data_IF_470420212728
#
_entry.id   IF_470420212728
#
_cell.length_a   1.000
_cell.length_b   1.000
_cell.length_c   1.000
_cell.angle_alpha   90.00
_cell.angle_beta   90.00
_cell.angle_gamma   90.00
#
_symmetry.space_group_name_H-M   'P 1'
#
loop_
_entity.id
_entity.type
_entity.pdbx_description
1 polymer ?
#
# COMPACT_ATOMS: atom_id res chain seq x y z
N UNK A 1 9.34 -25.13 20.93
CA UNK A 1 10.16 -24.51 19.91
C UNK A 1 10.69 -23.19 20.71
N UNK A 2 11.93 -22.40 20.77
CA UNK A 2 11.73 -20.74 21.18
C UNK A 2 10.48 -20.33 20.86
N UNK A 3 9.80 -19.23 21.26
CA UNK A 3 8.97 -18.34 20.64
C UNK A 3 9.68 -16.68 20.18
N UNK A 4 9.49 -16.42 19.09
CA UNK A 4 10.45 -15.68 18.40
C UNK A 4 9.27 -14.06 18.00
N UNK A 5 8.01 -14.39 17.90
CA UNK A 5 6.91 -13.12 17.58
C UNK A 5 5.65 -13.70 18.22
N UNK A 6 4.90 -12.39 18.38
CA UNK A 6 3.73 -13.03 18.93
C UNK A 6 2.79 -11.56 18.65
N UNK A 7 1.76 -12.20 18.41
CA UNK A 7 0.78 -10.71 17.77
C UNK A 7 -0.64 -10.76 18.62
N UNK A 8 -1.78 -9.88 18.54
CA UNK A 8 -3.10 -10.30 19.26
C UNK A 8 -3.63 -9.82 18.54
N UNK A 9 -4.96 -10.49 18.14
CA UNK A 9 -6.74 -9.69 18.12
C UNK A 9 -6.78 -8.67 19.15
N UNK A 10 -7.98 -7.82 18.11
CA UNK A 10 -8.73 -7.00 19.17
C UNK A 10 -9.22 -7.74 20.56
N UNK A 11 -8.59 -7.11 21.20
CA UNK A 11 -9.42 -7.55 22.73
C UNK A 11 -9.09 -8.98 23.60
N UNK A 12 -7.77 -9.02 23.28
CA UNK A 12 -7.16 -10.50 22.52
C UNK A 12 -7.85 -11.61 22.76
N UNK A 13 -8.84 -11.60 21.77
CA UNK A 13 -9.53 -13.11 21.38
C UNK A 13 -9.20 -14.13 20.66
N UNK A 14 -7.53 -13.29 20.30
CA UNK A 14 -6.75 -14.46 19.77
C UNK A 14 -5.84 -14.53 19.96
N UNK A 15 -4.53 -15.30 20.29
CA UNK A 15 -3.45 -15.39 20.43
C UNK A 15 -2.06 -15.87 19.91
N UNK A 16 -1.38 -15.07 18.78
CA UNK A 16 -0.22 -15.87 17.76
C UNK A 16 1.10 -16.25 18.39
N UNK A 17 1.20 -17.16 18.41
CA UNK A 17 2.91 -16.54 18.57
C UNK A 17 3.59 -17.55 17.37
N UNK A 18 4.76 -17.34 16.64
CA UNK A 18 5.80 -17.73 15.41
C UNK A 18 6.56 -18.22 16.67
N UNK A 19 7.64 -19.62 15.92
CA UNK A 19 8.54 -20.36 17.20
C UNK A 19 9.42 -20.54 15.80
N UNK A 20 10.68 -21.00 16.42
CA UNK A 20 12.37 -21.14 15.59
C UNK A 20 12.31 -22.58 14.70
N UNK A 21 11.22 -23.26 14.80
CA UNK A 21 10.87 -24.46 14.01
C UNK A 21 9.67 -24.48 12.52
N UNK A 22 9.98 -22.59 12.16
CA UNK A 22 8.99 -22.03 10.87
C UNK A 22 7.44 -22.30 11.44
N UNK A 23 6.61 -22.06 12.74
CA UNK A 23 5.83 -22.66 13.18
C UNK A 23 4.95 -21.22 13.24
N UNK A 24 3.67 -21.16 13.12
CA UNK A 24 2.91 -20.50 13.70
C UNK A 24 1.35 -20.92 14.02
N UNK A 25 1.14 -20.39 15.55
CA UNK A 25 0.11 -20.89 16.28
C UNK A 25 -0.92 -19.78 16.22
N UNK A 26 -2.42 -20.55 16.52
CA UNK A 26 -3.36 -19.06 17.12
C UNK A 26 -4.20 -20.27 17.94
N UNK A 27 -3.54 -19.34 19.52
CA UNK A 27 -5.00 -19.37 20.71
C UNK A 27 -5.80 -19.03 20.60
N UNK A 28 -7.06 -19.20 21.41
CA UNK A 28 -8.11 -18.77 21.80
C UNK A 28 -7.71 -17.70 23.42
N UNK A 29 -8.44 -16.81 23.47
CA UNK A 29 -8.10 -16.20 25.28
C UNK A 29 -7.89 -16.82 26.61
N UNK A 30 -8.76 -18.41 26.51
CA UNK A 30 -8.29 -19.23 27.04
C UNK A 30 -6.88 -20.41 27.20
N UNK A 31 -6.40 -20.02 25.95
CA UNK A 31 -5.09 -20.43 26.18
C UNK A 31 -5.30 -21.57 25.04
N UNK A 32 -6.36 -22.65 25.01
CA UNK A 32 -6.59 -23.42 23.66
C UNK A 32 -6.44 -23.14 22.62
N UNK A 33 -5.14 -23.60 21.98
CA UNK A 33 -4.64 -24.01 20.94
C UNK A 33 -5.66 -24.26 19.37
N UNK A 34 -6.01 -23.43 18.67
CA UNK A 34 -7.25 -23.51 17.53
C UNK A 34 -6.55 -24.25 16.45
N UNK A 35 -5.07 -23.82 16.13
CA UNK A 35 -4.39 -24.11 14.72
C UNK A 35 -3.36 -23.98 15.13
N UNK A 36 -2.11 -24.67 14.39
CA UNK A 36 -0.57 -24.67 14.29
C UNK A 36 -0.45 -24.79 12.57
N UNK A 37 0.18 -23.72 12.21
CA UNK A 37 0.58 -24.08 10.72
C UNK A 37 2.06 -23.75 10.53
N UNK A 38 2.73 -24.54 9.85
CA UNK A 38 4.18 -24.62 9.24
C UNK A 38 4.10 -23.69 7.75
N UNK A 39 4.71 -22.68 8.06
CA UNK A 39 4.98 -21.58 7.06
C UNK A 39 5.79 -21.87 6.12
N UNK A 40 6.91 -22.96 6.06
CA UNK A 40 7.51 -23.33 4.96
C UNK A 40 8.61 -22.47 4.42
N UNK A 41 8.66 -20.88 5.04
CA UNK A 41 9.40 -20.09 4.60
C UNK A 41 10.29 -19.43 5.74
N UNK A 42 10.81 -20.10 6.94
CA UNK A 42 11.76 -19.35 7.98
C UNK A 42 10.55 -19.37 9.03
N UNK A 43 11.62 -19.03 9.66
CA UNK A 43 10.81 -18.39 10.99
C UNK A 43 10.45 -17.11 11.83
N UNK A 44 9.06 -16.59 11.96
CA UNK A 44 8.70 -15.47 11.95
C UNK A 44 9.49 -14.51 12.70
N UNK A 45 10.04 -13.79 12.75
CA UNK A 45 10.84 -12.84 13.49
C UNK A 45 10.25 -11.69 13.85
N UNK A 46 9.27 -11.36 13.14
CA UNK A 46 8.28 -10.14 13.51
C UNK A 46 6.66 -9.95 12.90
N UNK A 47 5.74 -9.76 13.82
CA UNK A 47 3.99 -10.42 13.30
C UNK A 47 3.28 -9.07 14.35
N UNK A 48 2.53 -9.12 12.81
CA UNK A 48 1.54 -7.79 13.06
C UNK A 48 0.18 -8.25 12.77
N UNK A 49 -0.81 -8.41 13.51
CA UNK A 49 -2.10 -8.27 13.41
C UNK A 49 -2.99 -6.87 13.09
N UNK A 50 -3.59 -7.33 11.99
CA UNK A 50 -4.57 -5.78 11.07
C UNK A 50 -5.54 -6.45 10.76
N UNK A 51 -6.90 -5.71 10.49
CA UNK A 51 -8.31 -5.94 9.71
C UNK A 51 -8.52 -7.93 9.62
N UNK A 52 -8.36 -8.40 10.74
CA UNK A 52 -8.15 -9.88 10.32
C UNK A 52 -7.28 -10.47 9.45
N UNK A 53 -6.10 -9.95 9.64
CA UNK A 53 -4.94 -10.34 8.78
C UNK A 53 -3.69 -10.71 10.00
N UNK A 54 -2.96 -11.78 9.54
CA UNK A 54 -1.35 -11.82 10.04
C UNK A 54 -0.33 -11.58 9.11
N UNK A 55 0.26 -10.55 9.55
CA UNK A 55 1.26 -10.36 8.72
C UNK A 55 2.54 -10.60 9.13
N UNK A 56 3.39 -11.04 8.67
CA UNK A 56 4.67 -11.88 9.05
C UNK A 56 6.01 -11.70 8.38
N UNK A 57 7.24 -11.34 9.06
CA UNK A 57 8.50 -11.58 8.14
C UNK A 57 9.83 -12.43 9.19
N UNK A 58 10.03 -12.72 7.99
CA UNK A 58 10.74 -14.19 8.43
C UNK A 58 12.26 -13.87 8.04
N UNK A 59 12.77 -15.22 8.94
CA UNK A 59 14.34 -15.20 8.68
C UNK A 59 15.22 -15.83 7.08
N UNK A 60 14.30 -16.28 6.26
CA UNK A 60 14.49 -16.60 4.93
C UNK A 60 14.34 -15.37 4.07
N UNK A 61 13.69 -14.42 4.65
CA UNK A 61 13.42 -12.95 3.61
C UNK A 61 11.59 -13.22 3.21
N UNK A 62 11.58 -14.01 3.63
CA UNK A 62 9.40 -13.75 2.98
C UNK A 62 9.00 -12.70 3.84
N UNK A 63 8.05 -12.14 3.14
CA UNK A 63 6.42 -11.44 3.87
C UNK A 63 5.34 -11.89 3.41
N UNK A 64 4.74 -12.43 4.21
CA UNK A 64 3.65 -13.80 4.30
C UNK A 64 2.47 -12.89 4.78
N UNK A 65 1.39 -13.02 4.33
CA UNK A 65 -0.14 -12.71 4.99
C UNK A 65 -1.03 -13.64 5.13
N UNK A 66 -1.25 -14.13 6.28
CA UNK A 66 -2.39 -15.56 6.93
C UNK A 66 -3.50 -14.47 7.32
N UNK A 67 -4.35 -15.39 6.46
CA UNK A 67 -5.66 -15.34 7.03
C UNK A 67 -6.05 -15.56 8.37
N UNK A 68 -6.32 -14.45 9.65
CA UNK A 68 -6.77 -14.58 10.79
C UNK A 68 -8.23 -14.40 10.69
N UNK A 69 -9.56 -14.57 10.01
CA UNK A 69 -10.84 -14.51 10.30
C UNK A 69 -11.29 -15.84 10.58
N UNK A 70 -12.28 -15.47 11.47
CA UNK A 70 -13.17 -16.63 12.06
C UNK A 70 -13.38 -17.59 11.25
N UNK A 71 -13.79 -17.33 9.88
CA UNK A 71 -13.89 -18.58 8.99
C UNK A 71 -12.77 -18.95 8.82
N UNK A 72 -11.37 -18.58 8.35
CA UNK A 72 -9.88 -19.41 8.29
C UNK A 72 -9.85 -20.38 9.93
N UNK A 73 -9.93 -20.02 10.99
CA UNK A 73 -9.96 -20.45 12.34
C UNK A 73 -10.54 -21.58 12.12
N UNK A 74 -12.09 -21.61 11.13
CA UNK A 74 -13.20 -22.66 11.76
C UNK A 74 -12.57 -23.83 10.62
N UNK A 75 -12.22 -23.30 9.87
CA UNK A 75 -11.68 -24.19 8.37
C UNK A 75 -10.69 -24.95 8.94
N UNK A 76 -9.46 -24.07 9.59
CA UNK A 76 -7.98 -24.88 10.23
C UNK A 76 -8.50 -25.98 11.24
N UNK A 77 -9.64 -25.77 12.02
CA UNK A 77 -9.79 -26.73 13.31
C UNK A 77 -10.79 -27.65 12.45
N UNK A 78 -11.07 -27.50 10.97
CA UNK A 78 -11.89 -28.60 10.66
C UNK A 78 -10.83 -29.22 9.46
N UNK A 79 -9.73 -29.11 9.60
CA UNK A 79 -8.39 -29.38 9.11
C UNK A 79 -8.38 -29.20 7.42
N UNK A 80 -9.19 -27.71 7.09
CA UNK A 80 -8.63 -27.80 5.95
C UNK A 80 -7.39 -26.71 5.99
N UNK A 81 -6.33 -26.84 4.92
CA UNK A 81 -5.28 -26.22 5.39
C UNK A 81 -5.24 -25.05 3.22
N UNK A 82 -4.95 -23.83 4.01
CA UNK A 82 -4.52 -23.08 2.78
C UNK A 82 -3.79 -23.39 2.06
N UNK A 83 -4.03 -23.27 0.67
CA UNK A 83 -2.69 -23.57 -0.29
C UNK A 83 -1.96 -21.60 0.01
N UNK A 84 -0.65 -21.79 0.20
CA UNK A 84 -0.10 -20.52 -0.28
C UNK A 84 0.12 -20.32 -1.32
N UNK A 85 -0.26 -18.88 -1.77
CA UNK A 85 -0.25 -18.49 -3.07
C UNK A 85 1.09 -17.41 -3.25
N UNK A 86 1.98 -17.88 -3.69
CA UNK A 86 2.92 -17.02 -4.18
C UNK A 86 2.53 -15.36 -4.73
N UNK A 87 2.87 -14.40 -4.05
CA UNK A 87 2.32 -13.16 -4.96
C UNK A 87 3.76 -12.79 -5.35
N UNK A 88 4.13 -12.69 -6.47
CA UNK A 88 5.10 -12.30 -7.12
C UNK A 88 4.58 -10.31 -7.80
N UNK A 89 5.35 -9.71 -7.34
CA UNK A 89 5.78 -8.59 -7.90
C UNK A 89 4.54 -8.28 -9.47
N UNK A 90 5.42 -9.14 -10.47
CA UNK A 90 4.66 -8.82 -11.55
C UNK A 90 2.94 -9.63 -11.71
N UNK A 91 2.31 -9.80 -11.23
CA UNK A 91 0.83 -10.51 -11.26
C UNK A 91 -0.19 -9.37 -10.84
N UNK A 92 -0.02 -8.35 -9.92
CA UNK A 92 -0.54 -7.19 -9.71
C UNK A 92 -0.64 -5.75 -9.25
N UNK A 93 0.11 -5.20 -10.05
CA UNK A 93 0.27 -4.45 -10.36
C UNK A 93 0.31 -3.91 -12.20
N UNK A 94 0.01 -2.61 -12.67
CA UNK A 94 1.42 -2.26 -13.92
C UNK A 94 2.74 -1.80 -13.04
N UNK A 95 3.39 -1.75 -13.84
CA UNK A 95 4.95 -1.67 -13.25
C UNK A 95 4.31 -0.16 -13.81
N UNK A 96 3.86 0.61 -12.72
CA UNK A 96 4.22 2.38 -12.95
C UNK A 96 5.34 2.43 -13.15
N UNK A 97 6.44 2.15 -14.40
CA UNK A 97 7.92 2.87 -14.21
C UNK A 97 7.68 4.32 -14.02
N UNK A 98 8.61 4.97 -13.11
CA UNK A 98 8.82 7.19 -12.74
C UNK A 98 8.75 7.29 -14.09
N UNK A 99 7.70 8.31 -14.47
CA UNK A 99 7.43 9.01 -15.57
C UNK A 99 9.14 9.48 -15.57
N UNK A 100 10.03 8.92 -16.50
CA UNK A 100 11.52 9.55 -16.33
C UNK A 100 11.76 10.38 -17.49
N UNK A 101 10.74 11.20 -18.10
CA UNK A 101 10.28 11.94 -19.57
C UNK A 101 9.15 12.96 -19.39
N UNK A 102 9.16 13.79 -19.55
CA UNK A 102 7.61 14.31 -19.90
C UNK A 102 7.10 13.90 -21.35
N UNK A 103 7.68 13.17 -22.04
CA UNK A 103 7.30 12.75 -23.52
C UNK A 103 6.97 11.11 -23.29
N UNK A 104 7.06 10.25 -22.29
CA UNK A 104 6.42 8.90 -21.50
C UNK A 104 4.83 8.89 -20.72
N UNK A 105 4.63 10.90 -20.72
CA UNK A 105 2.88 11.12 -19.86
C UNK A 105 2.34 11.00 -20.88
N UNK A 106 1.45 10.38 -21.00
CA UNK A 106 -0.10 9.95 -21.41
C UNK A 106 -0.35 11.17 -21.60
N UNK A 107 -1.01 11.42 -23.06
CA UNK A 107 -1.93 12.82 -23.10
C UNK A 107 -3.21 12.84 -23.79
N UNK A 108 -4.12 13.85 -23.19
CA UNK A 108 -5.60 14.27 -22.96
C UNK A 108 -5.43 15.55 -23.31
N UNK A 109 -6.59 15.23 -24.55
CA UNK A 109 -6.87 17.09 -24.49
C UNK A 109 -8.32 17.58 -24.38
N UNK A 110 -8.99 17.44 -23.06
CA UNK A 110 -9.59 17.34 -22.20
C UNK A 110 -9.49 16.74 -20.98
N UNK A 111 -9.97 17.91 -20.43
CA UNK A 111 -10.40 16.74 -18.53
C UNK A 111 -11.54 15.86 -18.58
N UNK A 112 -11.28 15.01 -18.32
CA UNK A 112 -12.35 13.55 -18.41
C UNK A 112 -13.37 14.13 -17.21
N UNK A 113 -14.32 14.42 -17.77
CA UNK A 113 -15.64 14.92 -16.98
C UNK A 113 -15.53 16.00 -15.90
N UNK A 114 -16.70 17.15 -15.74
CA UNK A 114 -16.69 17.87 -15.20
C UNK A 114 -16.71 17.19 -13.55
N UNK A 115 -15.49 17.37 -12.57
CA UNK A 115 -15.29 16.67 -11.43
C UNK A 115 -14.32 15.09 -11.26
N UNK A 116 -14.08 15.01 -12.68
CA UNK A 116 -13.18 13.73 -12.39
C UNK A 116 -11.16 13.87 -12.41
N UNK A 117 -11.17 15.53 -12.85
CA UNK A 117 -9.23 15.42 -12.43
C UNK A 117 -9.67 16.92 -12.26
N UNK A 118 -7.89 16.98 -11.74
CA UNK A 118 -7.70 18.62 -10.97
C UNK A 118 -6.56 18.81 -11.93
N UNK A 119 -6.49 19.97 -12.99
CA UNK A 119 -5.88 20.58 -13.22
C UNK A 119 -4.68 20.83 -12.58
N UNK A 120 -3.60 20.69 -12.50
CA UNK A 120 -2.50 21.22 -12.08
C UNK A 120 -1.42 21.58 -13.14
N UNK A 121 -0.48 23.48 -12.91
CA UNK A 121 0.39 23.95 -13.83
C UNK A 121 1.58 24.05 -13.36
N UNK A 122 2.83 23.81 -14.41
CA UNK A 122 3.69 23.85 -14.23
C UNK A 122 4.28 25.31 -13.96
N UNK A 123 4.78 26.36 -13.18
CA UNK A 123 4.93 27.50 -13.39
C UNK A 123 6.20 27.85 -12.81
N UNK A 124 7.20 28.83 -13.62
CA UNK A 124 9.06 29.35 -12.85
C UNK A 124 8.60 30.29 -12.06
N UNK A 125 9.06 29.90 -10.85
CA UNK A 125 9.08 30.66 -9.93
C UNK A 125 10.42 30.67 -9.06
N UNK A 126 11.18 31.77 -8.85
CA UNK A 126 12.82 31.21 -8.42
C UNK A 126 13.85 30.76 -8.75
N UNK A 127 13.51 30.78 -10.08
CA UNK A 127 14.73 30.01 -11.06
C UNK A 127 14.20 28.38 -10.48
N UNK A 128 12.76 28.00 -10.18
CA UNK A 128 12.48 26.58 -9.50
C UNK A 128 11.18 26.48 -10.45
N UNK A 129 11.10 25.16 -11.44
CA UNK A 129 9.26 24.81 -11.52
C UNK A 129 8.80 24.56 -10.54
N UNK A 130 7.94 24.87 -9.76
CA UNK A 130 6.44 24.88 -8.89
C UNK A 130 5.46 24.24 -9.58
N UNK A 131 4.60 23.54 -9.26
CA UNK A 131 3.67 22.92 -9.69
C UNK A 131 2.28 23.60 -8.58
N UNK A 132 1.14 24.12 -8.99
CA UNK A 132 0.11 24.45 -8.56
C UNK A 132 -1.35 24.36 -9.27
N UNK A 133 -1.81 24.41 -8.37
CA UNK A 133 -3.09 23.68 -9.01
C UNK A 133 -4.32 24.66 -9.47
N UNK A 134 -4.68 24.57 -10.19
CA UNK A 134 -5.46 25.60 -11.48
C UNK A 134 -7.19 24.80 -11.00
N UNK A 135 -7.21 23.98 -11.39
CA UNK A 135 -9.06 24.12 -10.74
C UNK A 135 -9.16 24.48 -9.32
N UNK A 136 -10.79 25.11 -9.58
CA UNK A 136 -11.53 25.68 -8.02
C UNK A 136 -11.61 24.80 -7.07
N UNK A 137 -11.54 25.76 -5.87
CA UNK A 137 -11.89 24.81 -4.76
C UNK A 137 -10.68 24.35 -3.47
N UNK A 138 -9.25 24.53 -4.44
CA UNK A 138 -8.14 24.48 -3.85
C UNK A 138 -7.38 26.02 -3.44
N UNK A 139 -6.19 25.08 -2.29
CA UNK A 139 -5.59 26.66 -2.07
C UNK A 139 -4.27 27.28 -3.38
N UNK A 140 -4.25 27.74 -3.95
CA UNK A 140 -3.42 28.29 -5.36
C UNK A 140 -2.52 28.36 -4.74
N UNK A 141 -2.11 29.21 -3.46
CA UNK A 141 -0.53 29.21 -2.43
C UNK A 141 0.15 27.69 -2.48
N UNK A 142 -0.64 27.02 -2.58
CA UNK A 142 -0.22 25.32 -2.22
C UNK A 142 0.64 24.64 -3.28
N UNK A 143 1.83 24.20 -2.51
CA UNK A 143 3.15 23.09 -3.72
C UNK A 143 2.01 21.98 -3.84
N UNK A 144 2.14 21.49 -5.30
CA UNK A 144 2.09 19.63 -5.59
C UNK A 144 3.29 19.41 -5.16
N UNK A 145 3.25 18.15 -4.85
CA UNK A 145 4.35 17.21 -4.91
C UNK A 145 4.23 16.51 -5.97
N UNK A 146 5.27 16.93 -6.82
CA UNK A 146 4.84 15.84 -8.72
C UNK A 146 6.55 15.89 -8.94
N UNK A 147 6.57 14.80 -9.83
CA UNK A 147 7.36 14.10 -10.36
C UNK A 147 8.77 14.96 -10.91
N UNK A 148 9.57 15.22 -11.03
CA UNK A 148 10.75 16.03 -10.89
C UNK A 148 10.85 16.28 -12.29
N UNK A 149 10.91 15.20 -12.95
CA UNK A 149 11.22 14.36 -14.31
C UNK A 149 10.30 15.03 -15.42
N UNK A 150 8.97 15.54 -15.22
CA UNK A 150 7.77 15.72 -16.34
C UNK A 150 7.93 17.43 -15.63
N UNK A 151 8.49 17.92 -14.89
CA UNK A 151 8.06 19.19 -14.70
C UNK A 151 8.72 20.28 -16.04
N UNK A 152 7.56 20.67 -16.72
CA UNK A 152 8.04 21.56 -18.10
C UNK A 152 7.07 22.51 -17.56
N UNK A 153 8.37 23.98 -17.50
CA UNK A 153 7.15 25.47 -17.54
C UNK A 153 6.00 25.28 -18.29
N UNK A 154 4.96 26.28 -18.08
CA UNK A 154 3.94 26.26 -18.86
C UNK A 154 3.08 25.18 -19.36
N UNK A 155 3.62 24.12 -18.66
CA UNK A 155 2.81 22.37 -19.20
C UNK A 155 1.82 22.47 -18.41
N UNK A 156 0.76 21.66 -18.44
CA UNK A 156 -0.69 21.33 -17.48
C UNK A 156 -0.77 20.08 -17.87
N UNK A 157 -1.41 19.70 -16.39
CA UNK A 157 -1.13 18.11 -16.39
C UNK A 157 -2.76 18.31 -15.52
N UNK A 158 -3.16 16.77 -15.98
CA UNK A 158 -4.79 16.34 -15.62
C UNK A 158 -4.14 15.23 -14.53
N UNK A 159 -4.59 15.37 -13.10
CA UNK A 159 -4.49 14.14 -11.57
C UNK A 159 -5.98 13.67 -11.91
N UNK A 160 -5.85 12.41 -11.38
CA UNK A 160 -7.39 11.99 -10.77
C UNK A 160 -7.40 12.40 -9.48
N UNK A 161 -6.68 12.92 -8.62
CA UNK A 161 -6.88 13.52 -7.56
C UNK A 161 -5.57 13.96 -7.02
N UNK A 162 -5.67 15.14 -5.47
CA UNK A 162 -5.19 15.76 -5.01
C UNK A 162 -5.51 15.52 -3.31
N UNK A 163 -4.56 14.89 -2.23
CA UNK A 163 -4.32 15.12 -0.82
C UNK A 163 -3.99 16.51 -0.42
N UNK A 164 -4.54 16.55 0.46
CA UNK A 164 -3.60 17.62 1.12
C UNK A 164 -2.99 17.18 2.29
N UNK A 165 -1.83 18.18 2.48
CA UNK A 165 -1.01 17.75 3.77
C UNK A 165 -0.79 18.19 5.12
N UNK A 166 -0.71 18.16 6.24
CA UNK A 166 -0.47 18.92 7.12
C UNK A 166 0.44 20.16 7.30
N UNK A 167 1.47 20.18 6.38
CA UNK A 167 2.76 20.79 6.00
C UNK A 167 1.83 21.99 4.93
N UNK A 168 1.07 22.24 4.37
CA UNK A 168 0.65 22.99 3.98
C UNK A 168 1.05 22.80 1.91
N UNK A 169 0.79 21.40 1.59
CA UNK A 169 0.94 21.23 0.32
C UNK A 169 0.26 20.27 -0.28
N UNK A 170 -0.25 19.78 -1.15
CA UNK A 170 -0.66 18.85 -1.88
C UNK A 170 -0.31 17.45 -2.71
N UNK A 171 -0.53 16.18 -2.42
CA UNK A 171 0.34 15.13 -3.00
C UNK A 171 -0.83 14.53 -4.03
N UNK A 172 -0.35 14.03 -5.21
CA UNK A 172 -1.09 13.45 -6.20
C UNK A 172 -1.27 12.36 -6.20
N UNK A 173 -2.61 12.07 -6.37
CA UNK A 173 -3.38 10.81 -6.29
C UNK A 173 -3.76 9.70 -7.60
N UNK A 174 -3.44 8.46 -8.03
CA UNK A 174 -3.67 8.14 -9.12
C UNK A 174 -2.96 8.96 -10.56
N UNK A 175 -3.45 9.03 -11.83
CA UNK A 175 -2.50 8.81 -13.04
C UNK A 175 -2.57 10.34 -13.46
N UNK A 176 -1.36 10.63 -13.93
CA UNK A 176 -0.78 12.02 -14.30
C UNK A 176 -1.14 11.85 -16.10
N UNK A 177 -1.95 12.74 -16.44
CA UNK A 177 -1.89 12.98 -18.09
C UNK A 177 -1.51 14.25 -18.37
N UNK A 178 -1.13 14.38 -19.57
CA UNK A 178 -0.68 16.11 -19.88
C UNK A 178 -1.46 16.30 -20.86
N UNK A 179 -2.10 17.70 -20.66
CA UNK A 179 -2.77 18.34 -20.88
C UNK A 179 -2.55 19.17 -22.23
N UNK A 180 -3.24 18.68 -23.57
CA UNK A 180 -2.27 19.33 -24.62
C UNK A 180 -3.34 19.82 -25.75
#
# INVERSE_FOLDING_TARGET
>A
AAVYSCATSPGGRYVFAGDSASSVYCFSADGSRLWKLGTGGGSALSMQYHDERLYIVSTDGSLACIDASEAAINAAQSGTVPVAADIKLAAALPTYAPLTTAASVATVSAVPAPGSGVVVECTQEGGRVRVHVVSEGYEPSWNVQFPRAIRQPGARYVVDALHSSVGGFYRVRGEIRRLV
#
